data_IF_389452801559
#
_entry.id   IF_389452801559
#
_cell.length_a   1.000
_cell.length_b   1.000
_cell.length_c   1.000
_cell.angle_alpha   90.00
_cell.angle_beta   90.00
_cell.angle_gamma   90.00
#
_symmetry.space_group_name_H-M   'P 1'
#
loop_
_entity.id
_entity.type
_entity.pdbx_description
1 polymer ?
#
# COMPACT_ATOMS: atom_id res chain seq x y z
N UNK A 1 -3.59 -7.70 37.52
CA UNK A 1 -2.24 -7.58 37.24
C UNK A 1 -1.70 -8.47 35.95
N UNK A 2 -2.34 -7.78 34.72
CA UNK A 2 -1.83 -8.86 33.93
C UNK A 2 -1.75 -8.11 32.07
N UNK A 3 -1.73 -6.80 32.00
CA UNK A 3 -2.10 -5.74 30.87
C UNK A 3 -0.38 -4.74 30.61
N UNK A 4 0.16 -5.06 31.44
CA UNK A 4 1.84 -4.27 31.25
C UNK A 4 2.54 -4.88 30.42
N UNK A 5 2.49 -6.20 30.54
CA UNK A 5 3.64 -6.72 30.07
C UNK A 5 3.49 -6.11 28.11
N UNK A 6 2.56 -6.44 27.31
CA UNK A 6 2.78 -6.14 26.29
C UNK A 6 2.61 -4.60 25.48
N UNK A 7 2.31 -3.55 26.56
CA UNK A 7 3.15 -2.33 26.46
C UNK A 7 4.61 -2.19 26.55
N UNK A 8 5.00 -2.44 27.51
CA UNK A 8 6.09 -2.72 27.63
C UNK A 8 7.15 -3.35 26.23
N UNK A 9 6.68 -4.34 25.94
CA UNK A 9 7.65 -4.85 24.62
C UNK A 9 7.58 -4.09 23.64
N UNK A 10 6.09 -2.88 22.82
CA UNK A 10 6.10 -2.49 22.09
C UNK A 10 7.14 -0.77 21.98
N UNK A 11 7.38 -0.62 23.67
CA UNK A 11 8.30 0.51 23.98
C UNK A 11 9.48 0.15 23.33
N UNK A 12 10.02 -0.91 24.08
CA UNK A 12 11.32 -1.48 23.80
C UNK A 12 11.96 -2.07 22.60
N UNK A 13 11.19 -1.83 21.37
CA UNK A 13 11.39 -1.86 20.01
C UNK A 13 10.93 -0.86 19.55
N UNK A 14 10.96 0.26 20.00
CA UNK A 14 10.81 1.79 19.38
C UNK A 14 11.86 2.45 19.95
N UNK A 15 12.57 2.24 20.92
CA UNK A 15 13.84 2.37 21.72
C UNK A 15 14.78 2.25 21.04
N UNK A 16 15.29 0.92 20.02
CA UNK A 16 16.87 0.53 19.76
C UNK A 16 17.05 1.29 18.46
N UNK A 17 16.24 2.04 17.70
CA UNK A 17 16.56 2.59 16.51
C UNK A 17 17.60 3.48 16.41
N UNK A 18 18.21 4.29 18.02
CA UNK A 18 18.50 5.68 18.13
C UNK A 18 20.20 5.78 18.54
N UNK A 19 20.90 4.66 18.05
CA UNK A 19 22.04 4.79 18.40
C UNK A 19 23.28 4.63 17.31
N UNK A 20 22.64 5.93 16.32
CA UNK A 20 23.93 5.96 15.08
C UNK A 20 23.66 7.81 14.43
N UNK A 21 24.41 8.70 14.68
CA UNK A 21 24.79 9.96 14.87
C UNK A 21 25.06 10.30 13.36
N UNK A 22 24.50 10.96 12.91
CA UNK A 22 24.99 11.82 11.63
C UNK A 22 23.49 12.74 11.09
N UNK A 23 23.68 13.50 11.88
CA UNK A 23 23.04 15.03 11.16
C UNK A 23 21.42 14.75 10.09
N UNK A 24 20.63 14.21 10.43
CA UNK A 24 19.01 13.41 10.04
C UNK A 24 18.57 15.47 10.27
N UNK A 25 17.92 15.76 9.01
CA UNK A 25 17.26 16.98 9.19
C UNK A 25 15.66 16.90 9.68
N UNK A 26 15.25 17.56 10.34
CA UNK A 26 13.81 17.55 11.08
C UNK A 26 12.64 17.27 9.86
N UNK A 27 12.70 17.32 8.60
CA UNK A 27 11.94 17.13 7.44
C UNK A 27 11.73 15.54 6.84
N UNK A 28 12.96 14.81 7.31
CA UNK A 28 12.90 12.89 7.24
C UNK A 28 12.07 12.23 7.59
N UNK A 29 11.55 12.71 8.35
CA UNK A 29 10.54 11.67 9.37
C UNK A 29 8.56 11.92 9.13
N UNK A 30 9.27 12.57 7.81
CA UNK A 30 7.38 13.06 7.38
C UNK A 30 7.32 11.95 5.82
N UNK A 31 5.98 11.14 6.19
CA UNK A 31 5.44 10.01 5.05
C UNK A 31 5.12 11.46 4.53
N UNK A 32 4.99 12.36 3.60
CA UNK A 32 4.11 12.88 2.75
C UNK A 32 3.29 12.38 1.96
N UNK A 33 2.08 13.02 2.74
CA UNK A 33 0.59 12.60 1.94
C UNK A 33 0.82 12.92 0.47
N UNK A 34 0.31 11.99 -0.37
CA UNK A 34 -0.18 12.70 -1.39
C UNK A 34 -1.38 14.05 -1.45
N UNK A 35 -0.22 14.58 -2.34
CA UNK A 35 -1.42 16.26 -2.29
C UNK A 35 -3.21 16.16 -3.43
N UNK A 36 -2.34 15.05 -4.32
CA UNK A 36 -3.12 14.49 -5.43
C UNK A 36 -4.22 13.44 -5.44
N UNK A 37 -5.33 13.78 -5.67
CA UNK A 37 -5.96 12.62 -5.81
C UNK A 37 -5.57 11.13 -6.32
N UNK A 38 -5.99 9.69 -6.39
CA UNK A 38 -5.47 8.99 -6.57
C UNK A 38 -5.75 8.80 -8.13
N UNK A 39 -4.91 8.36 -9.73
CA UNK A 39 -5.33 8.08 -10.86
C UNK A 39 -6.26 7.21 -11.11
N UNK A 40 -7.08 8.11 -11.60
CA UNK A 40 -8.16 6.72 -12.71
C UNK A 40 -7.47 6.05 -13.72
N UNK A 41 -7.60 4.94 -13.84
CA UNK A 41 -7.26 4.22 -14.73
C UNK A 41 -8.24 4.18 -16.31
N UNK A 42 -8.14 5.05 -17.10
CA UNK A 42 -8.90 4.67 -18.26
C UNK A 42 -8.81 3.96 -19.00
N UNK A 43 -10.25 3.04 -19.58
CA UNK A 43 -9.41 2.10 -20.79
C UNK A 43 -9.42 2.35 -21.77
N UNK A 44 -9.59 3.75 -21.97
CA UNK A 44 -9.61 4.68 -22.81
C UNK A 44 -8.11 5.46 -23.47
N UNK A 45 -7.44 5.27 -22.47
CA UNK A 45 -5.79 5.59 -22.04
C UNK A 45 -4.86 4.92 -21.04
N UNK A 46 -4.03 4.03 -21.39
CA UNK A 46 -2.99 4.40 -23.24
C UNK A 46 -3.82 3.66 -23.87
N UNK A 47 -3.37 4.24 -25.11
CA UNK A 47 -3.72 3.48 -26.02
C UNK A 47 -3.09 1.99 -26.24
N UNK A 48 -3.98 0.78 -27.04
CA UNK A 48 -3.52 -0.44 -26.88
C UNK A 48 -2.00 -0.20 -27.62
N UNK A 49 -1.09 0.20 -27.56
CA UNK A 49 -0.22 0.27 -28.03
C UNK A 49 1.04 0.45 -26.67
N UNK A 50 0.48 1.31 -25.65
CA UNK A 50 1.38 1.23 -24.29
C UNK A 50 1.54 0.38 -23.45
N UNK A 51 0.62 -0.60 -23.75
CA UNK A 51 0.12 -2.01 -22.16
C UNK A 51 1.83 -2.26 -22.34
N UNK A 52 2.67 -2.50 -21.55
CA UNK A 52 3.88 -3.41 -21.03
C UNK A 52 3.60 -5.08 -22.04
N UNK A 53 4.15 -4.92 -23.21
CA UNK A 53 4.08 -6.34 -24.24
C UNK A 53 4.85 -7.42 -23.38
N UNK A 54 4.96 -6.90 -21.71
CA UNK A 54 5.72 -8.21 -21.43
C UNK A 54 5.06 -8.73 -19.86
N UNK A 55 4.05 -9.04 -19.74
CA UNK A 55 3.31 -9.32 -18.48
C UNK A 55 4.07 -10.35 -18.23
N UNK A 56 5.19 -10.73 -17.10
CA UNK A 56 6.12 -11.74 -16.59
C UNK A 56 5.08 -12.26 -15.14
N UNK A 57 4.64 -13.07 -15.23
CA UNK A 57 4.09 -13.54 -13.97
C UNK A 57 5.38 -13.83 -12.53
N UNK A 58 4.58 -12.94 -11.71
CA UNK A 58 5.86 -13.20 -10.59
C UNK A 58 5.13 -14.33 -9.61
N UNK A 59 6.94 -15.10 -8.63
CA UNK A 59 6.36 -15.61 -7.53
C UNK A 59 6.07 -15.19 -6.58
N UNK A 60 5.30 -15.99 -5.50
CA UNK A 60 5.02 -15.31 -4.46
C UNK A 60 6.20 -15.20 -3.98
N UNK A 61 7.21 -16.08 -3.77
CA UNK A 61 8.66 -15.89 -3.06
C UNK A 61 9.47 -14.66 -3.02
N UNK A 62 9.48 -14.15 -5.31
CA UNK A 62 10.04 -13.10 -5.38
C UNK A 62 9.08 -12.16 -4.82
N UNK A 63 8.10 -12.03 -4.58
CA UNK A 63 7.26 -10.78 -4.53
C UNK A 63 7.60 -10.42 -2.84
N UNK A 64 7.91 -11.83 -1.85
CA UNK A 64 8.38 -11.15 -0.38
C UNK A 64 9.63 -10.91 -0.34
N UNK A 65 10.68 -11.56 -1.43
CA UNK A 65 11.74 -11.28 -1.54
C UNK A 65 12.18 -9.64 -1.77
N UNK A 66 10.91 -9.25 -2.42
CA UNK A 66 11.28 -7.45 -2.72
C UNK A 66 11.32 -7.25 -4.35
N UNK A 67 11.11 -6.52 -4.64
CA UNK A 67 11.35 -6.36 -6.64
C UNK A 67 11.67 -5.02 -6.77
N UNK A 68 12.77 -4.19 -8.11
CA UNK A 68 13.24 -3.63 -8.21
C UNK A 68 12.08 -2.73 -8.70
N UNK A 69 11.31 -3.39 -9.42
CA UNK A 69 9.23 -3.17 -10.04
C UNK A 69 8.81 -3.37 -8.95
N UNK A 70 7.51 -2.15 -9.16
CA UNK A 70 6.65 -2.22 -8.02
C UNK A 70 5.61 -3.43 -8.08
N UNK A 71 5.22 -4.75 -7.14
CA UNK A 71 4.09 -5.83 -7.24
C UNK A 71 3.05 -5.18 -7.41
N UNK A 72 2.46 -4.91 -9.11
CA UNK A 72 0.85 -4.68 -9.29
C UNK A 72 0.20 -5.59 -8.42
N UNK A 73 -1.26 -4.74 -7.50
CA UNK A 73 -1.94 -5.76 -6.35
C UNK A 73 -3.07 -4.82 -6.77
N UNK A 74 -4.21 -5.71 -7.29
CA UNK A 74 -5.60 -5.65 -7.77
C UNK A 74 -6.45 -6.31 -6.42
N UNK A 75 -7.07 -4.82 -6.14
CA UNK A 75 -8.56 -4.91 -4.80
C UNK A 75 -9.84 -4.73 -5.68
N UNK A 76 -10.76 -5.21 -6.10
CA UNK A 76 -11.71 -5.34 -5.42
C UNK A 76 -13.02 -4.93 -4.86
N UNK A 77 -13.95 -4.12 -4.89
CA UNK A 77 -14.81 -3.89 -4.04
C UNK A 77 -16.00 -2.60 -4.40
N UNK A 78 -17.02 -2.95 -3.85
CA UNK A 78 -18.14 -2.08 -3.81
C UNK A 78 -17.95 -0.89 -3.20
N UNK A 79 -17.05 -0.51 -2.48
CA UNK A 79 -16.84 0.49 -1.55
C UNK A 79 -17.77 1.47 -1.41
N UNK A 80 -18.91 1.20 -0.56
CA UNK A 80 -20.16 1.95 -0.69
C UNK A 80 -20.05 2.59 0.68
N UNK A 81 -20.38 3.63 1.28
CA UNK A 81 -20.35 4.20 2.39
C UNK A 81 -19.23 3.92 3.14
N UNK A 82 -17.64 4.38 2.23
CA UNK A 82 -16.26 4.13 2.44
C UNK A 82 -15.73 4.31 3.85
N UNK A 83 -15.51 3.55 4.65
CA UNK A 83 -15.35 3.77 6.22
C UNK A 83 -14.08 2.75 6.58
N UNK A 84 -13.96 2.81 7.77
CA UNK A 84 -12.09 2.51 8.02
C UNK A 84 -12.19 1.37 7.97
N UNK A 85 -13.11 0.26 7.99
CA UNK A 85 -12.75 -0.88 7.60
C UNK A 85 -12.37 -1.18 6.25
N UNK A 86 -12.96 -0.35 5.19
CA UNK A 86 -12.25 -0.25 3.79
C UNK A 86 -10.77 0.25 3.57
N UNK A 87 -10.78 1.12 4.19
CA UNK A 87 -9.34 1.58 4.20
C UNK A 87 -8.20 0.63 5.30
N UNK A 88 -8.61 -0.11 6.31
CA UNK A 88 -7.65 -1.08 6.55
C UNK A 88 -7.60 -2.30 5.50
N UNK A 89 -8.77 -2.85 5.05
CA UNK A 89 -8.32 -3.54 4.14
C UNK A 89 -7.25 -3.38 2.93
N UNK A 90 -7.28 -1.90 2.12
CA UNK A 90 -6.60 -1.55 1.21
C UNK A 90 -4.69 -1.30 2.14
N UNK A 91 -5.05 -1.06 3.19
CA UNK A 91 -4.04 -0.64 3.62
C UNK A 91 -3.29 -2.06 4.15
N UNK A 92 -3.97 -3.10 4.34
CA UNK A 92 -3.35 -4.24 4.32
C UNK A 92 -2.54 -5.30 2.73
N UNK A 93 -3.36 -4.51 1.59
CA UNK A 93 -3.14 -5.12 0.60
C UNK A 93 -1.83 -3.99 0.01
N UNK A 94 -1.84 -2.91 0.34
CA UNK A 94 -0.64 -2.21 -0.05
C UNK A 94 0.69 -2.95 0.62
N UNK A 95 0.41 -2.84 2.01
CA UNK A 95 1.93 -3.61 2.73
C UNK A 95 1.89 -4.96 2.85
N UNK A 96 1.16 -5.93 1.76
CA UNK A 96 1.56 -7.15 1.73
C UNK A 96 3.02 -7.90 1.04
N UNK A 97 3.47 -7.00 0.44
CA UNK A 97 4.56 -6.88 -0.23
C UNK A 97 5.85 -5.74 -0.01
N UNK A 98 7.05 -5.52 0.06
CA UNK A 98 7.49 -4.53 0.15
C UNK A 98 7.70 -3.26 -0.31
N UNK A 99 7.27 -3.73 -2.04
CA UNK A 99 6.90 -2.64 -2.91
C UNK A 99 5.79 -2.81 -4.37
N UNK A 100 4.80 -2.52 -3.38
CA UNK A 100 3.40 -2.76 -3.94
C UNK A 100 3.24 -1.57 -4.94
N UNK A 101 2.43 -1.59 -5.66
CA UNK A 101 1.22 -0.58 -6.37
C UNK A 101 0.12 -0.89 -6.90
N UNK A 102 -1.24 -0.56 -5.47
CA UNK A 102 -2.13 -0.83 -5.56
C UNK A 102 -3.05 -0.15 -6.23
N UNK A 103 -4.03 -1.26 -7.58
CA UNK A 103 -4.95 -0.40 -7.87
C UNK A 103 -6.63 -1.19 -7.58
N UNK A 104 -7.29 -0.44 -7.48
CA UNK A 104 -8.24 -0.63 -6.84
C UNK A 104 -9.64 -0.40 -7.82
N UNK A 105 -10.16 -1.50 -7.90
CA UNK A 105 -11.69 -1.91 -8.16
C UNK A 105 -12.96 -0.85 -7.47
N UNK A 106 -13.31 -0.13 -8.22
CA UNK A 106 -15.05 0.50 -7.83
C UNK A 106 -15.80 0.22 -8.58
N UNK A 107 -17.10 -0.05 -8.06
CA UNK A 107 -18.36 -0.73 -8.91
C UNK A 107 -19.17 0.88 -8.67
N UNK A 108 -19.47 1.52 -9.94
CA UNK A 108 -20.03 2.78 -9.57
C UNK A 108 -21.49 2.44 -10.08
N UNK A 109 -21.73 1.75 -10.90
CA UNK A 109 -23.24 1.68 -11.54
C UNK A 109 -23.63 0.28 -11.48
N UNK A 110 -23.97 -1.18 -10.24
CA UNK A 110 -25.20 -2.13 -10.09
C UNK A 110 -25.47 -2.23 -9.61
N UNK A 111 -26.06 -1.08 -8.68
CA UNK A 111 -26.90 -1.13 -7.81
C UNK A 111 -28.64 -0.61 -8.18
N UNK A 112 -29.52 -1.56 -8.42
CA UNK A 112 -30.73 -1.10 -8.85
C UNK A 112 -31.54 -1.38 -10.58
N UNK A 113 -31.94 -2.31 -10.37
CA UNK A 113 -32.46 -2.49 -12.09
C UNK A 113 -33.90 -2.75 -11.20
#
# INVERSE_FOLDING_TARGET
>A
MRMDQAKQKRKLCYEKSDTLNSKKSRLDDYSLAPTEPAVIHDPLYPSADHWPKRIRPLTLAEAKAGTRVPVRVYADGVFDMFHAGHARALLQAKTVFPNVYLMVGGKDFFVHK
#
